data_IF_786746942372
#
_entry.id   IF_786746942372
#
_cell.length_a   1.000
_cell.length_b   1.000
_cell.length_c   1.000
_cell.angle_alpha   90.00
_cell.angle_beta   90.00
_cell.angle_gamma   90.00
#
_symmetry.space_group_name_H-M   'P 1'
#
loop_
_entity.id
_entity.type
_entity.pdbx_description
1 polymer ?
#
# COMPACT_ATOMS: atom_id res chain seq x y z
N UNK A 1 15.38 -6.26 24.43
CA UNK A 1 15.49 -7.47 23.03
C UNK A 1 16.01 -6.79 21.81
N UNK A 2 16.98 -6.72 21.20
CA UNK A 2 17.01 -5.96 19.65
C UNK A 2 16.23 -6.85 19.12
N UNK A 3 15.21 -6.37 18.51
CA UNK A 3 14.76 -6.94 17.21
C UNK A 3 15.52 -6.50 15.84
N UNK A 4 15.82 -8.22 15.44
CA UNK A 4 16.85 -8.36 14.47
C UNK A 4 16.14 -7.89 13.34
N UNK A 5 16.66 -6.56 12.70
CA UNK A 5 16.78 -5.98 11.74
C UNK A 5 16.37 -6.74 10.64
N UNK A 6 15.02 -6.56 9.86
CA UNK A 6 15.16 -7.28 8.70
C UNK A 6 16.42 -7.07 7.55
N UNK A 7 17.04 -7.95 7.31
CA UNK A 7 18.29 -7.86 6.08
C UNK A 7 18.34 -6.66 5.02
N UNK A 8 18.97 -5.71 4.84
CA UNK A 8 19.07 -4.97 3.89
C UNK A 8 18.65 -5.70 2.69
N UNK A 9 18.09 -5.25 1.42
CA UNK A 9 17.82 -6.26 0.39
C UNK A 9 16.37 -7.45 0.65
N UNK A 10 15.78 -7.87 1.72
CA UNK A 10 14.74 -8.58 2.19
C UNK A 10 13.74 -8.72 1.26
N UNK A 11 13.20 -7.83 0.57
CA UNK A 11 12.32 -7.63 -0.48
C UNK A 11 12.95 -8.07 -1.99
N UNK A 12 14.75 -8.33 -2.19
CA UNK A 12 15.32 -8.44 -3.19
C UNK A 12 16.10 -9.79 -3.41
N UNK A 13 15.30 -10.69 -2.59
CA UNK A 13 16.32 -11.88 -2.42
C UNK A 13 15.17 -12.69 -3.58
N UNK A 14 16.08 -13.53 -4.19
CA UNK A 14 16.78 -14.28 -4.75
C UNK A 14 16.02 -15.53 -4.53
N UNK A 15 14.85 -16.24 -4.77
CA UNK A 15 14.18 -17.49 -4.16
C UNK A 15 15.02 -18.49 -3.82
N UNK A 16 15.62 -19.13 -2.29
CA UNK A 16 16.69 -19.85 -2.35
C UNK A 16 16.57 -21.21 -3.27
N UNK A 17 17.43 -22.18 -3.61
CA UNK A 17 17.97 -22.82 -4.47
C UNK A 17 16.70 -24.07 -4.43
N UNK A 18 16.00 -24.57 -5.63
CA UNK A 18 15.24 -25.20 -5.46
C UNK A 18 13.89 -24.89 -5.49
N UNK A 19 13.90 -23.56 -5.42
CA UNK A 19 12.38 -23.16 -5.60
C UNK A 19 12.68 -21.65 -6.57
N UNK A 20 13.26 -21.65 -7.62
CA UNK A 20 13.18 -21.19 -8.71
C UNK A 20 11.49 -21.43 -9.52
N UNK A 21 11.01 -19.57 -9.42
CA UNK A 21 9.81 -19.57 -10.25
C UNK A 21 8.88 -18.83 -8.62
N UNK A 22 9.58 -19.08 -7.23
CA UNK A 22 8.16 -18.55 -6.91
C UNK A 22 8.60 -17.22 -6.23
N UNK A 23 7.60 -16.38 -5.97
CA UNK A 23 7.72 -15.34 -5.88
C UNK A 23 7.90 -15.07 -4.27
N UNK A 24 8.92 -14.46 -3.82
CA UNK A 24 8.98 -14.04 -2.14
C UNK A 24 8.02 -12.84 -1.89
N UNK A 25 7.58 -12.88 -0.65
CA UNK A 25 6.67 -11.99 -0.47
C UNK A 25 6.72 -11.63 1.17
N UNK A 26 5.98 -9.87 1.58
CA UNK A 26 6.45 -10.24 3.01
C UNK A 26 4.73 -9.71 3.61
N UNK A 27 4.62 -10.42 4.46
CA UNK A 27 3.09 -10.13 5.22
C UNK A 27 2.81 -9.14 6.20
N UNK A 28 2.27 -8.28 5.98
CA UNK A 28 2.59 -7.38 7.03
C UNK A 28 0.80 -6.26 7.46
N UNK A 29 1.15 -5.88 8.30
CA UNK A 29 -0.33 -5.24 8.50
C UNK A 29 0.16 -3.82 9.01
N UNK A 30 -1.12 -2.77 8.73
CA UNK A 30 -0.88 -1.22 9.63
C UNK A 30 -2.50 -1.11 10.16
N UNK A 31 -2.47 -0.83 11.17
CA UNK A 31 -3.51 -1.27 12.34
C UNK A 31 -4.55 -2.01 12.12
N UNK A 32 -4.17 -3.55 11.82
CA UNK A 32 -4.73 -4.56 11.72
C UNK A 32 -5.33 -4.73 10.31
N UNK A 33 -5.28 -3.66 9.18
CA UNK A 33 -5.04 -3.94 7.62
C UNK A 33 -4.28 -5.33 7.41
N UNK A 34 -4.09 -6.60 7.41
CA UNK A 34 -3.16 -6.96 6.49
C UNK A 34 -2.94 -7.17 5.36
N UNK A 35 -1.66 -6.96 5.08
CA UNK A 35 -1.42 -6.99 3.08
C UNK A 35 -0.07 -7.95 3.13
N UNK A 36 -0.32 -8.51 2.32
CA UNK A 36 0.70 -9.47 0.98
C UNK A 36 1.81 -8.13 -0.12
N UNK A 37 2.76 -8.08 0.48
CA UNK A 37 3.42 -7.28 -0.25
C UNK A 37 4.63 -7.83 -1.43
N UNK A 38 5.05 -7.70 -2.53
CA UNK A 38 5.44 -8.28 -3.43
C UNK A 38 6.63 -7.12 -3.78
N UNK A 39 7.82 -7.50 -4.40
CA UNK A 39 8.74 -6.30 -4.68
C UNK A 39 8.58 -6.79 -6.45
N UNK A 40 8.07 -5.86 -7.01
CA UNK A 40 8.11 -5.60 -8.55
C UNK A 40 8.72 -5.08 -9.41
N UNK A 41 9.81 -4.23 -8.81
CA UNK A 41 10.90 -3.25 -9.04
C UNK A 41 12.53 -3.75 -9.89
N UNK A 42 12.13 -5.28 -9.55
CA UNK A 42 12.87 -6.46 -10.84
C UNK A 42 12.43 -6.27 -12.01
N UNK A 43 11.20 -6.02 -12.52
CA UNK A 43 10.61 -6.55 -13.18
C UNK A 43 10.00 -7.71 -13.43
N UNK A 44 9.32 -8.01 -12.18
CA UNK A 44 8.86 -9.47 -11.95
C UNK A 44 7.15 -9.15 -12.94
N UNK A 45 6.41 -10.28 -13.12
CA UNK A 45 5.80 -9.83 -14.27
C UNK A 45 4.22 -9.41 -13.52
N UNK A 46 3.52 -8.66 -13.89
CA UNK A 46 2.23 -8.26 -12.91
C UNK A 46 1.61 -9.86 -12.42
N UNK A 47 0.38 -9.59 -11.17
CA UNK A 47 0.00 -10.82 -10.27
C UNK A 47 -1.32 -10.89 -11.24
N UNK A 48 -1.90 -11.89 -11.70
CA UNK A 48 -3.07 -11.97 -12.20
C UNK A 48 -4.44 -11.59 -11.20
N UNK A 49 -5.78 -10.82 -11.22
CA UNK A 49 -6.52 -10.62 -10.32
C UNK A 49 -7.14 -12.15 -9.95
N UNK A 50 -7.00 -13.33 -10.25
CA UNK A 50 -7.25 -14.67 -10.26
C UNK A 50 -6.53 -15.15 -8.94
N UNK A 51 -5.27 -14.57 -8.98
CA UNK A 51 -4.28 -15.27 -8.12
C UNK A 51 -4.14 -13.49 -6.91
N UNK A 52 -4.57 -13.03 -7.27
CA UNK A 52 -5.10 -11.56 -5.66
C UNK A 52 -6.00 -12.41 -5.32
N UNK A 53 -6.93 -12.96 -6.03
CA UNK A 53 -8.76 -13.38 -5.12
C UNK A 53 -7.75 -14.73 -4.61
N UNK A 54 -6.85 -15.45 -4.59
CA UNK A 54 -6.27 -16.59 -4.19
C UNK A 54 -5.69 -16.43 -2.86
N UNK A 55 -4.26 -14.81 -3.34
CA UNK A 55 -3.65 -14.62 -1.90
C UNK A 55 -4.64 -14.58 -1.26
N UNK A 56 -5.45 -13.80 -1.38
CA UNK A 56 -5.89 -13.21 -0.21
C UNK A 56 -7.17 -13.86 0.56
N UNK A 57 -7.10 -14.80 -0.28
CA UNK A 57 -8.44 -15.88 0.79
C UNK A 57 -7.63 -16.40 2.21
N UNK A 58 -8.42 -16.32 2.90
CA UNK A 58 -7.98 -17.02 4.69
C UNK A 58 -7.84 -18.57 4.28
N UNK A 59 -9.04 -18.91 3.92
CA UNK A 59 -8.99 -20.54 4.32
C UNK A 59 -7.99 -21.27 2.97
N UNK A 60 -7.30 -21.07 2.26
CA UNK A 60 -6.80 -21.41 0.98
C UNK A 60 -5.87 -20.69 0.81
N UNK A 61 -5.53 -19.29 0.84
CA UNK A 61 -4.48 -18.51 0.50
C UNK A 61 -3.49 -18.05 1.88
N UNK A 62 -3.11 -16.91 1.73
CA UNK A 62 -2.32 -16.44 2.45
C UNK A 62 -2.78 -15.78 3.60
N UNK A 63 -3.91 -15.02 3.00
CA UNK A 63 -4.71 -14.69 3.51
C UNK A 63 -4.39 -12.80 3.91
N UNK A 64 -5.22 -11.99 3.57
CA UNK A 64 -4.93 -10.49 3.74
C UNK A 64 -5.81 -9.72 3.03
N UNK A 65 -6.06 -8.61 3.55
CA UNK A 65 -7.55 -7.25 2.68
C UNK A 65 -7.20 -6.97 1.72
N UNK A 66 -5.58 -6.51 1.52
CA UNK A 66 -5.09 -6.51 -0.09
C UNK A 66 -3.63 -7.01 -0.18
N UNK A 67 -3.49 -6.86 -1.75
CA UNK A 67 -1.92 -7.31 -1.83
C UNK A 67 -1.77 -6.26 -2.80
N UNK A 68 -0.01 -5.60 -2.60
CA UNK A 68 0.45 -4.45 -2.70
C UNK A 68 1.53 -5.08 -3.49
N UNK A 69 1.90 -4.13 -4.20
CA UNK A 69 3.29 -4.26 -4.98
C UNK A 69 3.65 -2.64 -5.08
N UNK A 70 5.33 -3.19 -5.23
CA UNK A 70 6.41 -1.93 -4.85
C UNK A 70 6.95 -2.09 -6.34
N UNK A 71 6.92 -0.99 -6.70
CA UNK A 71 7.39 -1.54 -8.83
C UNK A 71 8.44 0.28 -8.55
N UNK A 72 9.44 0.34 -9.74
CA UNK A 72 10.13 1.41 -10.08
C UNK A 72 8.55 2.56 -10.18
N UNK A 73 9.14 3.86 -10.16
CA UNK A 73 8.27 4.97 -10.16
C UNK A 73 8.21 5.13 -11.98
N UNK A 74 6.57 6.04 -12.33
CA UNK A 74 6.76 6.49 -13.40
C UNK A 74 7.94 7.50 -13.90
N UNK A 75 8.32 7.67 -14.99
CA UNK A 75 9.21 8.96 -15.77
C UNK A 75 8.35 9.96 -15.16
N UNK A 76 7.65 10.67 -14.87
CA UNK A 76 7.38 11.69 -14.39
C UNK A 76 7.40 11.66 -12.78
N UNK A 77 6.94 10.89 -11.99
CA UNK A 77 6.61 10.50 -10.91
C UNK A 77 8.11 10.47 -10.44
N UNK A 78 9.27 9.91 -11.12
CA UNK A 78 10.66 9.82 -10.51
C UNK A 78 11.59 10.95 -10.92
N UNK A 79 10.79 11.84 -11.89
CA UNK A 79 11.30 13.71 -12.11
C UNK A 79 10.68 14.28 -10.78
N UNK A 80 9.16 13.95 -10.71
CA UNK A 80 9.19 15.09 -9.29
C UNK A 80 9.75 14.06 -8.12
N UNK A 81 10.58 12.94 -7.99
CA UNK A 81 11.56 12.69 -6.56
C UNK A 81 10.96 11.12 -5.91
N UNK A 82 10.30 10.78 -6.84
CA UNK A 82 9.23 9.19 -6.21
C UNK A 82 10.38 8.39 -6.27
N UNK A 83 10.23 7.88 -5.37
CA UNK A 83 10.83 6.34 -4.56
C UNK A 83 10.98 5.43 -5.44
N UNK A 84 9.52 5.01 -4.91
CA UNK A 84 8.94 3.58 -5.79
C UNK A 84 7.35 4.18 -6.32
N UNK A 85 6.64 3.11 -6.93
CA UNK A 85 5.66 3.20 -7.47
C UNK A 85 4.74 2.13 -6.27
N UNK A 86 3.88 2.32 -5.97
CA UNK A 86 2.93 1.15 -5.22
C UNK A 86 1.65 1.20 -5.92
N UNK A 87 1.18 -0.59 -6.21
CA UNK A 87 0.09 -0.96 -6.93
C UNK A 87 -0.72 -1.64 -5.46
N UNK A 88 -2.25 -1.10 -5.62
CA UNK A 88 -3.01 -1.71 -4.69
C UNK A 88 -4.39 -2.33 -4.86
N UNK A 89 -3.78 -3.62 -4.61
CA UNK A 89 -5.11 -4.61 -5.09
C UNK A 89 -6.10 -5.22 -3.96
N UNK A 90 -7.27 -4.97 -3.94
CA UNK A 90 -8.36 -5.53 -2.93
C UNK A 90 -8.90 -7.46 -3.02
N UNK A 91 -9.38 -7.60 -2.28
CA UNK A 91 -9.87 -9.29 -2.61
C UNK A 91 -10.56 -9.63 -3.40
N UNK A 92 -11.07 -8.46 -4.51
CA UNK A 92 -11.97 -8.99 -5.57
C UNK A 92 -11.30 -8.69 -6.70
N UNK A 93 -9.94 -8.59 -6.39
CA UNK A 93 -8.61 -8.13 -7.45
C UNK A 93 -8.69 -7.14 -8.18
N UNK A 94 -9.70 -6.09 -8.00
CA UNK A 94 -9.52 -4.44 -8.41
C UNK A 94 -8.46 -4.03 -7.72
N UNK A 95 -7.96 -2.75 -8.71
CA UNK A 95 -6.95 -1.91 -8.42
C UNK A 95 -7.80 -0.79 -7.75
N UNK A 96 -6.71 -0.26 -6.62
CA UNK A 96 -7.19 0.88 -6.15
C UNK A 96 -6.55 2.20 -6.07
N UNK A 97 -6.80 3.25 -5.73
CA UNK A 97 -6.17 4.42 -6.22
C UNK A 97 -4.91 4.74 -5.11
N UNK A 98 -5.76 4.61 -3.85
CA UNK A 98 -5.07 4.73 -2.80
C UNK A 98 -5.32 4.03 -1.21
N UNK A 99 -4.29 3.65 -0.31
CA UNK A 99 -4.97 3.08 1.02
C UNK A 99 -3.82 3.93 2.28
N UNK A 100 -3.98 4.41 2.74
CA UNK A 100 -2.83 5.07 3.86
C UNK A 100 -2.02 4.31 4.79
N UNK A 101 -3.09 3.05 5.17
CA UNK A 101 -2.38 2.05 5.76
C UNK A 101 -0.96 0.77 5.04
N UNK A 102 -1.86 0.66 3.56
CA UNK A 102 -0.75 0.50 2.63
C UNK A 102 0.39 1.43 2.58
N UNK A 103 -0.10 2.58 2.42
CA UNK A 103 1.31 3.49 2.39
C UNK A 103 2.49 3.74 3.31
N UNK A 104 2.04 3.53 4.71
CA UNK A 104 2.55 3.36 5.64
C UNK A 104 3.47 1.90 5.91
N UNK A 105 3.19 0.93 5.45
CA UNK A 105 3.90 -0.46 5.01
C UNK A 105 5.02 -0.17 4.37
N UNK A 106 4.70 -0.12 3.20
CA UNK A 106 5.73 0.18 1.83
C UNK A 106 6.73 1.45 2.22
N UNK A 107 6.22 2.21 2.87
CA UNK A 107 6.77 3.40 3.38
C UNK A 107 8.00 2.76 4.37
N UNK A 108 7.81 2.08 5.22
CA UNK A 108 8.86 1.60 6.47
C UNK A 108 9.11 0.78 5.73
N UNK A 109 9.03 -0.37 4.62
CA UNK A 109 10.13 -1.05 3.77
C UNK A 109 11.16 -0.39 3.33
N UNK A 110 10.42 0.73 2.51
CA UNK A 110 11.81 1.83 1.83
C UNK A 110 12.59 2.13 3.07
N UNK A 111 12.23 2.51 3.83
CA UNK A 111 12.93 3.42 4.94
C UNK A 111 14.41 2.22 5.63
N UNK A 112 13.52 1.16 5.86
CA UNK A 112 14.57 -0.30 6.56
C UNK A 112 15.89 -0.31 5.96
N UNK A 113 15.46 -0.47 3.99
CA UNK A 113 15.80 -0.89 3.00
C UNK A 113 17.23 0.50 3.03
N UNK A 114 16.53 1.35 2.90
CA UNK A 114 17.59 2.73 2.26
C UNK A 114 18.16 3.75 3.22
N UNK A 115 17.97 3.38 4.55
CA UNK A 115 17.88 4.53 5.98
C UNK A 115 17.43 5.94 5.67
N UNK A 116 16.50 6.07 4.22
CA UNK A 116 16.10 7.46 4.39
C UNK A 116 15.01 7.46 5.82
N UNK A 117 14.40 8.82 6.06
CA UNK A 117 13.22 8.98 7.33
C UNK A 117 12.42 9.65 6.04
N UNK A 118 13.15 10.10 5.02
CA UNK A 118 11.88 10.30 4.19
C UNK A 118 11.70 9.80 2.78
N UNK A 119 10.08 9.98 2.60
CA UNK A 119 10.21 8.73 1.08
C UNK A 119 8.88 9.27 0.38
N UNK A 120 9.07 9.78 -1.06
CA UNK A 120 7.64 10.03 -2.14
C UNK A 120 7.19 8.65 -2.39
N UNK A 121 6.09 8.47 -2.70
CA UNK A 121 5.38 7.13 -3.34
C UNK A 121 4.44 7.46 -4.00
N UNK A 122 4.15 6.85 -5.60
CA UNK A 122 3.38 7.29 -6.43
C UNK A 122 2.64 6.41 -6.22
N UNK A 123 1.27 6.59 -6.30
CA UNK A 123 0.24 5.73 -5.98
C UNK A 123 -1.22 6.47 -7.54
N UNK A 124 -1.98 5.13 -7.58
CA UNK A 124 -3.19 5.22 -8.54
C UNK A 124 -3.52 6.70 -8.10
N UNK A 125 -3.71 7.48 -6.61
CA UNK A 125 -4.16 8.56 -6.27
C UNK A 125 -3.11 9.68 -6.07
N UNK A 126 -2.20 9.21 -6.92
CA UNK A 126 -1.06 10.65 -6.47
C UNK A 126 0.18 10.21 -6.12
N UNK A 127 0.70 11.30 -6.14
CA UNK A 127 2.17 11.25 -5.33
C UNK A 127 1.76 11.37 -3.76
N UNK A 128 2.18 10.60 -2.64
CA UNK A 128 2.30 10.88 -1.29
C UNK A 128 3.62 10.78 -0.73
N UNK A 129 3.54 12.20 0.51
CA UNK A 129 4.45 12.08 1.26
C UNK A 129 4.84 11.40 2.54
N UNK A 130 5.79 10.48 3.04
CA UNK A 130 6.06 9.94 4.09
C UNK A 130 6.93 10.25 4.55
N UNK A 131 6.99 10.20 5.66
CA UNK A 131 7.80 10.27 6.95
C UNK A 131 8.16 9.38 7.86
N UNK A 132 9.80 8.69 8.68
CA UNK A 132 9.50 8.13 9.83
C UNK A 132 9.06 8.90 10.91
N UNK A 133 8.15 8.27 11.22
CA UNK A 133 7.80 9.02 13.05
C UNK A 133 8.28 8.73 14.08
N UNK A 134 8.73 7.55 13.95
CA UNK A 134 9.78 6.62 14.96
C UNK A 134 9.62 4.41 14.47
N UNK A 135 10.16 3.89 15.45
CA UNK A 135 10.25 2.82 15.08
C UNK A 135 9.95 2.05 13.92
N UNK A 136 8.27 1.78 14.03
CA UNK A 136 7.45 1.36 13.81
C UNK A 136 6.22 2.42 13.48
N UNK A 137 6.70 3.67 13.34
CA UNK A 137 5.69 4.82 12.78
C UNK A 137 5.92 5.57 11.68
N UNK A 138 4.83 6.17 10.88
CA UNK A 138 5.16 6.59 9.47
C UNK A 138 3.78 7.34 8.89
N UNK A 139 4.20 8.57 9.30
CA UNK A 139 3.60 9.77 8.82
C UNK A 139 3.03 9.80 7.33
N UNK A 140 1.63 9.99 6.75
CA UNK A 140 1.77 9.90 5.66
C UNK A 140 0.60 10.98 5.35
N UNK A 141 1.03 12.18 4.20
CA UNK A 141 0.13 13.03 3.86
C UNK A 141 -0.61 12.74 2.63
N UNK A 142 -1.79 12.67 2.56
CA UNK A 142 -3.07 12.14 2.26
C UNK A 142 -3.71 13.02 0.65
N UNK A 143 -2.82 14.20 0.99
CA UNK A 143 -3.42 15.43 0.54
C UNK A 143 -4.54 16.36 0.67
N UNK A 144 -5.01 17.40 0.15
CA UNK A 144 -6.12 18.24 1.06
C UNK A 144 -7.58 17.82 1.43
N UNK A 145 -7.84 18.13 2.20
CA UNK A 145 -9.99 17.58 2.40
C UNK A 145 -10.42 18.39 1.56
N UNK A 146 -11.00 18.19 0.97
CA UNK A 146 -12.48 19.10 0.34
C UNK A 146 -14.09 18.77 1.03
N UNK A 147 -14.36 19.82 1.34
CA UNK A 147 -15.73 19.57 2.29
C UNK A 147 -16.78 20.40 1.09
N UNK A 148 -16.14 20.64 -0.10
CA UNK A 148 -17.02 21.11 -1.22
C UNK A 148 -18.15 19.56 -1.55
N UNK A 149 -19.74 19.90 -1.64
CA UNK A 149 -20.34 18.83 -1.70
C UNK A 149 -20.00 18.11 -3.01
N UNK A 150 -19.59 19.03 -4.59
CA UNK A 150 -19.52 17.91 -5.27
C UNK A 150 -18.23 17.24 -6.03
N UNK A 151 -17.35 17.88 -4.41
CA UNK A 151 -16.10 16.80 -4.32
C UNK A 151 -16.51 15.11 -3.20
N UNK A 152 -17.82 15.62 -3.06
CA UNK A 152 -18.09 14.23 -1.97
C UNK A 152 -19.06 13.50 -2.86
N UNK A 153 -19.16 11.80 -3.21
CA UNK A 153 -20.09 11.63 -4.04
C UNK A 153 -21.78 11.55 -3.18
N UNK A 154 -22.19 13.09 -3.40
CA UNK A 154 -23.58 13.61 -3.00
C UNK A 154 -24.36 13.61 -3.67
N UNK A 155 -25.66 13.35 -4.23
CA UNK A 155 -26.60 13.69 -5.04
C UNK A 155 -26.87 14.62 -5.63
N UNK A 156 -26.28 16.05 -4.70
CA UNK A 156 -26.88 16.98 -4.92
C UNK A 156 -26.39 18.16 -4.09
N UNK A 157 -26.24 19.78 -3.97
CA UNK A 157 -26.25 20.31 -2.80
C UNK A 157 -26.61 19.91 -1.31
N UNK A 158 -25.45 19.81 -0.60
CA UNK A 158 -26.17 19.53 1.02
C UNK A 158 -24.69 20.57 1.88
N UNK A 159 -25.43 20.75 3.02
CA UNK A 159 -24.37 21.00 4.24
C UNK A 159 -23.88 19.52 4.10
N UNK A 160 -22.21 19.38 4.37
CA UNK A 160 -21.74 18.81 4.48
C UNK A 160 -20.48 18.51 5.98
N UNK A 161 -21.33 19.50 6.62
CA UNK A 161 -20.88 19.31 8.26
C UNK A 161 -21.74 18.59 9.08
N UNK A 162 -23.10 18.17 8.03
CA UNK A 162 -24.16 17.86 8.71
C UNK A 162 -25.17 17.08 7.68
N UNK A 163 -24.56 16.25 7.81
CA UNK A 163 -25.05 14.98 6.31
C UNK A 163 -26.11 14.07 6.75
N UNK A 164 -27.60 14.25 7.13
CA UNK A 164 -28.55 13.34 7.40
C UNK A 164 -28.04 11.67 6.88
N UNK A 165 -26.92 11.37 7.44
CA UNK A 165 -26.78 9.83 7.29
C UNK A 165 -27.38 9.27 8.68
N UNK A 166 -27.97 8.10 7.95
CA UNK A 166 -28.78 7.47 8.62
C UNK A 166 -28.32 5.86 8.14
N UNK A 167 -27.90 5.13 9.28
CA UNK A 167 -27.54 3.51 8.86
C UNK A 167 -28.39 2.71 10.00
N UNK A 168 -29.28 1.72 9.39
CA UNK A 168 -30.69 0.82 10.05
C UNK A 168 -31.12 1.57 11.26
N UNK A 169 -31.25 1.11 12.42
CA UNK A 169 -32.08 1.36 13.87
C UNK A 169 -31.23 2.16 14.31
N UNK A 170 -29.73 2.50 14.13
CA UNK A 170 -29.07 3.69 15.08
C UNK A 170 -29.07 4.88 14.43
N UNK A 171 -29.77 6.05 14.75
CA UNK A 171 -29.69 7.76 14.38
C UNK A 171 -28.51 8.29 15.12
#
# INVERSE_FOLDING_TARGET
MKNAMAPSGFLRQSPPEGLEGLRPFIKMHGLRNHFVIFDARGGAAEIPATDIIRICDVHSGIGCEQVLTIAKPSPAAKAAGAHAAMRIFNIDGREVGACGNATRCVAHLLFEESGLEEALLETGGGLLHCRKAGDMAVSVTLGPVSMAWDHIPLAGPADTEHLPVASGPLR
#
